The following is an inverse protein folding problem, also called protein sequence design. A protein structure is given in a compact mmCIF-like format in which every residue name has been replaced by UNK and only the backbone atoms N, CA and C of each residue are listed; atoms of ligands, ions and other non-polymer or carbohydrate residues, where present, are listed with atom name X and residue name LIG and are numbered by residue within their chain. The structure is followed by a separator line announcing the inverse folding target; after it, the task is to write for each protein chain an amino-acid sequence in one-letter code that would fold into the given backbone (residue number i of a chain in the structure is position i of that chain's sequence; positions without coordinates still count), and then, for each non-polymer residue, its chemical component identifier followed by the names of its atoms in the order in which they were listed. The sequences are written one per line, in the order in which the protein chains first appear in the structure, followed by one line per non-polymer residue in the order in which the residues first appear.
data_IF_310671636724
#
_entry.id   IF_310671636724
#
_cell.length_a   1.000
_cell.length_b   1.000
_cell.length_c   1.000
_cell.angle_alpha   90.00
_cell.angle_beta   90.00
_cell.angle_gamma   90.00
#
_symmetry.space_group_name_H-M   'P 1'
#
loop_
_entity.id
_entity.type
_entity.pdbx_description
1 polymer ?
#
# COMPACT_ATOMS: atom_id res chain seq x y z
N UNK A 1 -0.83 36.64 -31.86
CA UNK A 1 -0.78 35.43 -32.33
C UNK A 1 -0.64 34.67 -31.11
N UNK A 2 -1.44 34.01 -31.04
CA UNK A 2 -1.42 32.87 -30.03
C UNK A 2 -0.44 31.60 -30.45
N UNK A 3 0.52 31.29 -29.62
CA UNK A 3 1.44 30.00 -30.32
C UNK A 3 0.62 29.18 -30.06
N UNK A 4 0.36 28.21 -31.01
CA UNK A 4 -0.01 26.91 -30.68
C UNK A 4 1.19 25.88 -30.60
N UNK A 5 1.21 25.22 -28.95
CA UNK A 5 2.02 24.89 -28.23
C UNK A 5 1.65 23.48 -28.80
N UNK A 6 2.47 22.94 -30.15
CA UNK A 6 2.25 21.56 -30.41
C UNK A 6 2.92 20.61 -29.24
N UNK A 7 1.76 20.15 -28.99
CA UNK A 7 2.32 19.07 -27.35
C UNK A 7 2.43 17.82 -28.36
N UNK A 8 3.28 17.53 -28.96
CA UNK A 8 3.94 16.23 -29.12
C UNK A 8 3.39 15.08 -28.21
N UNK A 9 2.34 14.48 -28.43
CA UNK A 9 1.31 13.55 -27.54
C UNK A 9 2.26 12.44 -27.74
N UNK A 10 3.45 11.98 -26.80
CA UNK A 10 4.36 10.81 -26.57
C UNK A 10 3.58 9.55 -26.89
N UNK A 11 3.99 8.57 -27.04
CA UNK A 11 3.34 7.33 -26.80
C UNK A 11 3.40 6.60 -25.76
N UNK A 12 2.20 6.39 -25.24
CA UNK A 12 1.85 5.57 -23.65
C UNK A 12 2.48 4.15 -23.74
N UNK A 13 2.89 3.42 -23.12
CA UNK A 13 3.68 2.35 -22.99
C UNK A 13 3.16 1.70 -21.70
N UNK A 14 1.95 0.68 -21.47
CA UNK A 14 1.95 -0.15 -20.45
C UNK A 14 2.89 -1.27 -20.43
N UNK A 15 3.36 -1.18 -18.92
CA UNK A 15 4.31 -2.55 -18.95
C UNK A 15 3.71 -3.37 -17.38
N UNK A 16 3.84 -4.59 -17.36
CA UNK A 16 3.12 -5.73 -16.14
C UNK A 16 4.57 -5.53 -15.46
N UNK A 17 4.52 -5.52 -14.24
CA UNK A 17 5.54 -5.33 -13.33
C UNK A 17 5.45 -6.59 -11.84
N UNK A 18 6.16 -7.60 -12.09
CA UNK A 18 6.21 -9.27 -11.45
C UNK A 18 6.69 -8.57 -10.24
N UNK A 19 5.77 -8.31 -8.68
CA UNK A 19 6.75 -8.81 -7.42
C UNK A 19 5.93 -9.92 -7.12
N UNK A 20 6.93 -10.93 -7.18
CA UNK A 20 6.74 -12.41 -6.96
C UNK A 20 7.34 -12.71 -5.27
N UNK A 21 7.31 -13.45 -4.62
CA UNK A 21 7.12 -13.67 -3.65
C UNK A 21 7.07 -15.03 -3.41
N UNK A 22 7.95 -15.55 -2.43
CA UNK A 22 9.18 -17.01 -2.03
C UNK A 22 8.00 -17.48 -0.63
N UNK A 23 8.23 -18.50 -0.44
CA UNK A 23 8.05 -18.45 0.80
C UNK A 23 8.24 -18.56 2.26
N UNK A 24 9.76 -17.81 1.86
CA UNK A 24 10.36 -17.16 3.04
C UNK A 24 9.82 -14.99 3.05
N UNK A 25 9.36 -15.38 2.28
CA UNK A 25 9.11 -13.34 1.91
C UNK A 25 9.67 -12.85 1.28
N UNK A 26 10.34 -13.58 1.01
CA UNK A 26 11.84 -12.48 0.20
C UNK A 26 11.25 -12.26 -1.47
N UNK A 27 11.69 -10.71 -2.24
CA UNK A 27 10.87 -10.81 -3.64
C UNK A 27 12.09 -11.40 -4.48
N UNK A 28 11.82 -12.11 -5.82
CA UNK A 28 12.88 -12.11 -6.96
C UNK A 28 12.62 -10.86 -7.38
N UNK A 29 14.69 -10.93 -7.65
CA UNK A 29 14.71 -9.39 -8.47
C UNK A 29 15.37 -10.26 -9.44
N UNK A 30 15.86 -9.56 -10.73
CA UNK A 30 16.37 -9.39 -12.14
C UNK A 30 17.23 -8.17 -11.92
N UNK A 31 18.96 -8.72 -12.28
CA UNK A 31 20.05 -8.17 -12.75
C UNK A 31 20.05 -7.79 -14.45
N UNK A 32 19.74 -6.54 -14.89
CA UNK A 32 19.95 -6.10 -16.44
C UNK A 32 20.99 -6.78 -16.93
N UNK A 33 21.26 -7.65 -17.83
CA UNK A 33 22.59 -8.24 -18.28
C UNK A 33 22.91 -7.16 -19.32
N UNK A 34 24.49 -6.82 -19.89
CA UNK A 34 25.17 -6.38 -20.81
C UNK A 34 24.97 -5.84 -21.50
N UNK A 35 24.54 -4.95 -22.60
CA UNK A 35 24.18 -4.39 -24.22
C UNK A 35 22.64 -3.86 -23.87
N UNK A 36 21.70 -3.99 -22.33
CA UNK A 36 20.72 -2.99 -22.33
C UNK A 36 20.95 -1.64 -21.86
N UNK A 37 20.27 -0.96 -21.93
CA UNK A 37 20.03 0.32 -21.53
C UNK A 37 19.84 0.07 -19.37
N UNK A 38 21.06 0.76 -18.84
CA UNK A 38 21.26 0.36 -17.58
C UNK A 38 21.67 -0.78 -16.85
N UNK A 39 22.35 -1.23 -18.04
CA UNK A 39 22.93 -2.83 -17.47
C UNK A 39 23.45 -3.03 -16.15
N UNK A 40 23.73 -4.02 -15.19
CA UNK A 40 23.94 -4.16 -13.99
C UNK A 40 22.65 -3.30 -12.79
N UNK A 41 22.15 -2.76 -13.32
CA UNK A 41 20.52 -2.05 -12.23
C UNK A 41 19.60 -3.28 -12.30
N UNK A 42 19.36 -3.23 -10.89
CA UNK A 42 18.34 -4.43 -9.87
C UNK A 42 16.95 -3.98 -10.38
N UNK A 43 16.22 -4.94 -10.58
CA UNK A 43 14.45 -4.28 -10.78
C UNK A 43 13.71 -5.74 -10.57
N UNK A 44 12.62 -5.49 -11.01
CA UNK A 44 11.11 -6.74 -10.64
C UNK A 44 11.30 -6.79 -12.32
N UNK A 45 11.06 -8.67 -12.52
CA UNK A 45 11.00 -8.86 -13.99
C UNK A 45 9.13 -8.63 -13.87
N UNK A 46 9.35 -8.52 -15.61
CA UNK A 46 8.20 -7.99 -16.49
C UNK A 46 8.79 -7.41 -17.51
N UNK A 47 7.14 -7.06 -18.67
CA UNK A 47 7.81 -6.34 -19.81
C UNK A 47 6.38 -5.42 -20.28
N UNK A 48 6.73 -5.27 -21.73
CA UNK A 48 5.46 -4.38 -22.11
C UNK A 48 4.57 -5.72 -22.45
N UNK A 49 3.02 -4.56 -22.16
CA UNK A 49 1.87 -5.08 -22.53
C UNK A 49 1.56 -5.16 -23.88
N UNK A 50 1.44 -6.17 -24.67
CA UNK A 50 0.61 -6.72 -26.37
C UNK A 50 -0.41 -5.96 -26.74
N UNK A 51 -0.46 -5.38 -27.94
CA UNK A 51 -2.08 -5.12 -28.14
C UNK A 51 -2.66 -6.30 -28.08
N UNK A 52 -4.09 -5.89 -27.69
CA UNK A 52 -5.10 -6.60 -26.77
C UNK A 52 -4.85 -7.95 -26.02
N UNK A 53 -3.54 -7.67 -24.94
CA UNK A 53 -3.18 -8.35 -24.05
C UNK A 53 -3.50 -8.19 -22.97
N UNK A 54 -4.25 -8.87 -22.10
CA UNK A 54 -4.65 -8.57 -20.42
C UNK A 54 -3.73 -8.33 -19.60
N UNK A 55 -3.40 -7.35 -18.58
CA UNK A 55 -1.68 -7.35 -17.96
C UNK A 55 -1.25 -8.81 -17.19
N UNK A 56 -2.15 -9.34 -16.85
CA UNK A 56 -2.02 -10.67 -16.43
C UNK A 56 -1.22 -11.56 -16.41
N UNK A 57 -1.84 -11.78 -18.44
CA UNK A 57 -1.12 -12.29 -19.12
C UNK A 57 -0.45 -11.94 -19.88
N UNK A 58 0.08 -10.64 -19.91
CA UNK A 58 1.09 -10.25 -20.36
C UNK A 58 2.86 -10.55 -19.45
N UNK A 59 2.19 -10.24 -17.67
CA UNK A 59 2.72 -10.89 -16.56
C UNK A 59 3.40 -12.10 -16.74
N UNK A 60 2.50 -12.98 -16.79
CA UNK A 60 2.15 -14.33 -17.09
C UNK A 60 3.30 -14.83 -18.16
N UNK A 61 3.14 -14.53 -19.48
CA UNK A 61 4.14 -14.84 -20.54
C UNK A 61 5.44 -14.24 -20.16
N UNK A 62 5.94 -13.06 -20.13
CA UNK A 62 7.08 -12.46 -19.57
C UNK A 62 7.72 -13.15 -18.72
N UNK A 63 7.05 -13.65 -17.22
CA UNK A 63 7.38 -14.44 -16.27
C UNK A 63 8.22 -15.67 -16.67
N UNK A 64 7.55 -16.16 -17.66
CA UNK A 64 7.86 -17.83 -18.60
C UNK A 64 8.98 -17.42 -19.75
N UNK A 65 9.07 -16.33 -20.08
CA UNK A 65 10.35 -15.97 -21.08
C UNK A 65 11.42 -15.72 -20.54
N UNK A 66 11.33 -14.73 -19.83
CA UNK A 66 12.75 -14.31 -18.45
C UNK A 66 13.01 -15.79 -17.92
N UNK A 67 12.24 -15.89 -17.29
CA UNK A 67 12.25 -17.34 -15.93
C UNK A 67 11.84 -18.34 -15.85
N UNK A 68 11.36 -19.04 -17.12
CA UNK A 68 10.97 -20.49 -17.48
C UNK A 68 9.76 -20.59 -15.97
N UNK A 69 9.11 -19.84 -15.36
CA UNK A 69 8.13 -19.34 -14.07
C UNK A 69 6.79 -19.80 -14.81
N UNK A 70 5.74 -20.08 -14.07
CA UNK A 70 4.21 -19.31 -14.64
C UNK A 70 3.80 -18.92 -13.34
N UNK A 71 3.17 -17.74 -13.39
CA UNK A 71 2.53 -17.22 -12.10
C UNK A 71 0.78 -18.01 -11.96
N UNK A 72 0.45 -18.53 -10.69
CA UNK A 72 -0.56 -19.13 -11.10
C UNK A 72 -1.67 -18.45 -9.99
N UNK A 73 -1.06 -17.44 -8.90
CA UNK A 73 -1.72 -17.16 -7.88
C UNK A 73 -1.33 -15.49 -7.64
N UNK A 74 -2.01 -14.49 -8.04
CA UNK A 74 -1.50 -13.32 -8.15
C UNK A 74 -2.92 -12.21 -7.97
N UNK A 75 -3.00 -11.00 -8.30
CA UNK A 75 -3.22 -10.00 -7.82
C UNK A 75 -2.95 -8.28 -8.14
N UNK A 76 -3.48 -7.62 -8.92
CA UNK A 76 -2.99 -6.14 -8.92
C UNK A 76 -2.83 -5.45 -7.42
N UNK A 77 -1.91 -4.27 -7.74
CA UNK A 77 -1.51 -3.72 -6.33
C UNK A 77 -1.76 -2.57 -6.71
N UNK A 78 -0.88 -1.62 -7.33
CA UNK A 78 -1.04 -0.08 -7.93
C UNK A 78 -0.69 0.29 -8.99
N UNK A 79 -0.64 0.96 -9.61
CA UNK A 79 -0.07 1.81 -10.88
C UNK A 79 0.98 2.82 -10.63
N UNK A 80 1.98 3.01 -11.08
CA UNK A 80 2.92 4.13 -11.57
C UNK A 80 3.13 4.75 -12.77
N UNK A 81 3.26 6.29 -12.76
CA UNK A 81 3.14 6.83 -14.43
C UNK A 81 5.37 7.10 -14.27
N UNK A 82 5.72 7.10 -15.10
CA UNK A 82 7.35 7.60 -15.52
C UNK A 82 6.95 8.05 -16.71
N UNK A 83 7.32 9.47 -16.45
CA UNK A 83 7.66 10.22 -18.12
C UNK A 83 9.08 10.07 -18.29
N UNK A 84 8.90 9.43 -19.59
CA UNK A 84 10.33 9.67 -20.04
C UNK A 84 10.22 10.61 -21.24
N UNK A 85 11.26 11.40 -21.27
CA UNK A 85 11.41 11.64 -23.06
C UNK A 85 10.94 11.67 -24.17
N UNK A 86 10.79 10.44 -24.40
CA UNK A 86 10.50 9.61 -25.22
C UNK A 86 9.01 9.04 -25.13
N UNK A 87 8.39 8.65 -24.42
CA UNK A 87 7.33 7.99 -23.81
C UNK A 87 6.98 8.03 -22.34
N UNK A 88 5.21 8.07 -22.58
CA UNK A 88 5.26 7.76 -21.43
C UNK A 88 4.73 6.73 -20.54
N UNK A 89 5.55 5.73 -19.63
CA UNK A 89 5.20 4.54 -19.38
C UNK A 89 4.62 4.43 -18.19
N UNK A 90 3.51 3.38 -17.82
CA UNK A 90 2.54 2.79 -16.90
C UNK A 90 2.81 1.45 -16.67
N UNK A 91 3.87 1.72 -15.01
CA UNK A 91 3.50 0.44 -14.74
C UNK A 91 3.27 0.06 -13.79
N UNK A 92 2.29 -1.52 -13.99
CA UNK A 92 1.31 -2.25 -13.29
C UNK A 92 1.54 -3.00 -12.79
N UNK A 93 1.61 -2.69 -11.14
CA UNK A 93 2.38 -3.61 -10.87
C UNK A 93 1.54 -4.66 -10.09
N UNK A 94 1.96 -5.76 -9.73
CA UNK A 94 0.66 -7.10 -9.42
C UNK A 94 1.99 -8.30 -8.37
N UNK A 95 0.89 -8.45 -7.63
CA UNK A 95 1.98 -9.28 -6.60
C UNK A 95 1.88 -10.57 -7.34
N UNK A 96 2.55 -11.41 -7.12
CA UNK A 96 2.51 -13.35 -6.95
C UNK A 96 3.12 -13.95 -6.23
N UNK A 97 2.25 -14.66 -5.59
CA UNK A 97 2.04 -15.74 -4.16
C UNK A 97 2.40 -16.68 -4.34
N UNK A 98 2.11 -17.39 -5.54
CA UNK A 98 2.31 -18.66 -6.05
C UNK A 98 2.64 -19.01 -7.75
N UNK A 99 2.98 -19.69 -7.78
CA UNK A 99 4.16 -20.01 -9.55
C UNK A 99 4.43 -20.94 -9.17
N UNK A 100 4.48 -21.57 -10.78
CA UNK A 100 4.93 -23.28 -11.50
C UNK A 100 6.25 -22.98 -11.92
N UNK A 101 7.16 -24.20 -11.46
CA UNK A 101 8.38 -23.83 -12.15
C UNK A 101 9.62 -23.55 -11.19
N UNK A 102 10.80 -23.71 -11.78
CA UNK A 102 12.08 -23.12 -10.72
C UNK A 102 12.74 -22.09 -11.89
N UNK A 103 12.62 -20.75 -11.29
CA UNK A 103 13.82 -19.66 -11.78
C UNK A 103 15.08 -20.08 -12.44
N UNK A 104 14.92 -19.77 -13.75
CA UNK A 104 16.25 -19.51 -14.63
C UNK A 104 16.39 -19.06 -15.57
N UNK A 105 17.56 -18.45 -15.59
CA UNK A 105 17.76 -17.00 -16.66
C UNK A 105 17.73 -17.02 -17.84
N UNK A 106 16.85 -16.64 -18.79
CA UNK A 106 16.78 -17.16 -19.97
C UNK A 106 17.35 -16.29 -20.99
N UNK A 107 17.09 -15.15 -20.26
CA UNK A 107 17.59 -13.74 -20.69
C UNK A 107 19.40 -13.52 -20.60
N UNK A 108 20.24 -14.39 -19.93
CA UNK A 108 21.65 -14.12 -19.26
C UNK A 108 21.51 -13.06 -18.62
N UNK A 109 20.08 -12.62 -17.82
CA UNK A 109 19.89 -12.24 -16.33
C UNK A 109 20.87 -12.62 -15.10
N UNK A 110 21.25 -12.02 -14.03
CA UNK A 110 21.76 -12.82 -12.97
C UNK A 110 20.03 -12.15 -12.71
N UNK A 111 19.59 -13.34 -11.21
CA UNK A 111 18.73 -13.02 -10.32
C UNK A 111 19.01 -13.15 -9.07
N UNK A 112 18.43 -12.86 -7.87
CA UNK A 112 18.15 -13.41 -6.81
C UNK A 112 16.92 -13.10 -5.71
N UNK A 113 16.87 -14.00 -4.79
CA UNK A 113 15.89 -13.96 -3.41
C UNK A 113 16.31 -12.87 -2.80
N UNK A 114 15.52 -12.01 -2.50
CA UNK A 114 16.37 -10.46 -1.54
C UNK A 114 15.09 -10.18 -0.83
N UNK A 115 15.11 -9.51 0.21
CA UNK A 115 13.66 -8.52 0.86
C UNK A 115 13.86 -7.21 0.19
N UNK A 116 12.94 -6.76 0.34
CA UNK A 116 12.55 -5.27 -0.40
C UNK A 116 13.74 -3.86 -0.26
N UNK A 117 14.33 -4.39 1.04
CA UNK A 117 14.85 -3.40 2.03
C UNK A 117 16.68 -3.81 1.63
N UNK A 118 17.17 -4.86 1.11
CA UNK A 118 18.29 -5.21 0.72
C UNK A 118 19.28 -4.77 0.51
N UNK A 119 20.25 -4.32 1.32
CA UNK A 119 21.21 -3.24 0.99
C UNK A 119 22.38 -3.93 0.08
N UNK A 120 22.20 -5.11 -0.63
CA UNK A 120 23.17 -6.11 -1.43
C UNK A 120 22.61 -5.95 -2.97
N UNK A 121 21.55 -4.86 -2.86
CA UNK A 121 20.99 -4.59 -4.34
C UNK A 121 21.86 -3.46 -4.97
N UNK A 122 22.40 -3.26 -5.60
CA UNK A 122 22.71 -1.71 -5.93
C UNK A 122 24.09 -2.12 -7.03
N UNK A 123 23.28 -1.25 -8.16
CA UNK A 123 22.37 0.02 -8.28
C UNK A 123 21.32 -0.62 -8.44
N UNK A 124 19.89 0.06 -7.73
CA UNK A 124 18.37 -0.34 -8.35
C UNK A 124 18.16 0.67 -9.17
N UNK A 125 16.84 0.32 -10.65
CA UNK A 125 16.89 0.93 -11.56
C UNK A 125 16.31 2.32 -11.20
N UNK A 126 16.01 3.61 -11.19
CA UNK A 126 15.68 4.50 -10.94
C UNK A 126 14.05 4.31 -10.88
N UNK A 127 13.49 4.22 -11.51
CA UNK A 127 12.15 3.39 -11.66
C UNK A 127 11.19 2.62 -10.23
N UNK A 128 12.38 1.78 -9.82
CA UNK A 128 12.12 0.64 -8.89
C UNK A 128 12.27 1.21 -7.47
N UNK A 129 13.53 2.28 -7.49
CA UNK A 129 13.78 2.65 -5.93
C UNK A 129 12.55 3.39 -5.51
N UNK A 130 11.82 4.31 -5.94
CA UNK A 130 10.81 4.71 -5.65
C UNK A 130 9.38 4.16 -4.93
N UNK A 131 9.43 2.87 -5.47
CA UNK A 131 8.19 1.69 -5.15
C UNK A 131 8.71 1.01 -3.89
N UNK A 132 9.96 0.68 -3.66
CA UNK A 132 10.55 0.16 -2.04
C UNK A 132 9.80 0.55 -0.94
N UNK A 133 9.10 2.17 -0.91
CA UNK A 133 9.34 2.47 0.21
C UNK A 133 7.25 1.78 0.49
N UNK A 134 6.75 1.85 -0.58
CA UNK A 134 5.42 1.47 -1.21
C UNK A 134 5.42 0.42 -1.15
N UNK A 135 5.78 -1.13 -1.16
CA UNK A 135 6.42 -2.52 -1.12
C UNK A 135 6.17 -2.72 0.38
N UNK A 136 7.06 -2.39 0.93
CA UNK A 136 7.71 -2.56 2.35
C UNK A 136 6.29 -2.31 3.37
N UNK A 137 5.35 -1.47 2.90
CA UNK A 137 4.36 -0.94 4.05
C UNK A 137 3.83 -2.43 4.82
N UNK A 138 3.61 -2.30 6.22
CA UNK A 138 2.41 -3.30 6.54
C UNK A 138 1.39 -3.87 6.11
N UNK A 139 1.25 -4.55 5.88
CA UNK A 139 0.03 -4.82 5.17
C UNK A 139 -1.07 -5.14 5.84
N UNK A 140 -1.47 -4.90 7.31
CA UNK A 140 -2.40 -4.61 8.49
C UNK A 140 -2.34 -3.73 9.04
N UNK A 141 -3.64 -3.25 9.77
CA UNK A 141 -3.50 -2.10 10.05
C UNK A 141 -5.05 -2.35 11.03
N UNK A 142 -4.64 -1.73 12.48
CA UNK A 142 -5.39 -1.79 13.56
C UNK A 142 -6.00 -0.51 14.05
N UNK A 143 -7.50 -0.35 14.16
CA UNK A 143 -7.85 0.70 14.53
C UNK A 143 -8.11 0.52 16.10
N UNK A 144 -7.85 1.47 17.07
CA UNK A 144 -8.05 1.61 18.69
C UNK A 144 -9.31 1.60 18.40
N UNK A 145 -9.82 1.78 19.88
CA UNK A 145 -11.76 1.77 20.37
C UNK A 145 -11.22 1.93 21.62
N UNK A 146 -10.78 2.66 22.48
CA UNK A 146 -10.81 2.55 23.74
C UNK A 146 -12.18 3.12 23.91
N UNK A 147 -12.83 4.16 22.87
CA UNK A 147 -14.19 4.56 23.84
C UNK A 147 -14.89 3.53 23.79
N UNK A 148 -15.16 2.57 23.71
CA UNK A 148 -15.99 1.28 23.80
C UNK A 148 -15.89 0.37 25.40
N UNK A 149 -14.24 1.45 25.87
CA UNK A 149 -14.02 0.78 27.26
C UNK A 149 -11.86 0.22 27.31
N UNK A 150 -12.00 1.20 28.33
CA UNK A 150 -10.46 1.42 28.15
C UNK A 150 -9.73 -0.04 28.89
N UNK A 151 -9.97 -0.96 29.42
CA UNK A 151 -9.94 -1.78 29.79
C UNK A 151 -9.48 -3.40 28.41
N UNK A 152 -10.71 -2.99 27.86
CA UNK A 152 -10.97 -4.21 27.01
C UNK A 152 -9.62 -3.80 25.48
N UNK A 153 -10.05 -2.68 25.46
CA UNK A 153 -9.11 -1.80 23.99
C UNK A 153 -7.69 -2.40 24.77
N UNK A 154 -6.90 -1.74 25.21
CA UNK A 154 -5.56 -1.84 26.12
C UNK A 154 -5.33 -3.95 26.05
N UNK A 155 -6.54 -4.47 26.73
CA UNK A 155 -6.14 -6.02 26.42
C UNK A 155 -5.94 -6.44 25.21
N UNK A 156 -6.54 -5.92 24.51
CA UNK A 156 -7.06 -6.72 23.16
C UNK A 156 -5.54 -6.20 22.18
N UNK A 157 -5.01 -4.88 22.35
CA UNK A 157 -4.30 -4.31 21.73
C UNK A 157 -2.79 -4.91 22.51
N UNK A 158 -2.54 -4.98 23.57
CA UNK A 158 -1.35 -5.92 23.75
C UNK A 158 -1.46 -7.44 23.45
N UNK A 159 -2.73 -7.74 23.86
CA UNK A 159 -2.52 -9.30 23.50
C UNK A 159 -2.50 -9.42 21.72
N UNK A 160 -2.49 -8.30 21.28
CA UNK A 160 -2.48 -8.30 19.64
C UNK A 160 -1.10 -8.23 19.03
N UNK A 161 -0.35 -7.20 19.46
CA UNK A 161 0.78 -6.83 19.64
C UNK A 161 2.15 -7.41 19.95
N UNK A 162 1.94 -8.12 21.53
CA UNK A 162 3.24 -8.72 22.21
C UNK A 162 3.27 -9.84 21.49
N UNK A 163 4.50 -10.31 20.88
CA UNK A 163 4.94 -11.35 20.29
C UNK A 163 4.41 -11.65 18.56
N UNK A 164 3.70 -10.40 18.09
CA UNK A 164 4.08 -10.35 16.49
C UNK A 164 5.41 -9.96 15.86
N UNK A 165 5.98 -10.81 15.14
CA UNK A 165 6.92 -10.74 13.94
C UNK A 165 6.59 -10.08 13.13
N UNK A 166 5.63 -9.50 12.23
CA UNK A 166 5.25 -8.89 11.24
C UNK A 166 5.36 -7.61 11.87
N UNK A 167 5.54 -6.22 11.24
CA UNK A 167 5.11 -4.98 11.41
C UNK A 167 3.76 -5.12 10.88
N UNK A 168 2.95 -3.89 11.94
CA UNK A 168 1.62 -3.34 11.32
C UNK A 168 1.49 -1.77 12.16
N UNK A 169 0.36 -1.55 11.09
CA UNK A 169 -0.07 0.32 11.37
C UNK A 169 -1.27 0.07 12.72
N UNK A 170 -0.69 0.87 13.67
CA UNK A 170 -2.01 0.99 14.54
C UNK A 170 -2.68 2.37 14.67
N UNK A 171 -3.64 2.41 13.93
CA UNK A 171 -4.35 4.02 14.09
C UNK A 171 -4.76 3.94 14.95
N UNK A 172 -4.66 5.25 16.13
CA UNK A 172 -5.14 6.13 16.98
C UNK A 172 -6.22 7.03 16.75
N UNK A 173 -7.55 6.33 17.23
CA UNK A 173 -8.69 7.03 16.19
C UNK A 173 -10.22 7.00 16.84
N UNK A 174 -9.77 7.70 18.27
CA UNK A 174 -11.25 7.71 19.43
C UNK A 174 -12.05 9.25 19.05
N UNK A 175 -13.36 8.99 18.79
CA UNK A 175 -14.26 10.55 18.20
C UNK A 175 -15.37 10.44 19.63
N UNK A 176 -15.02 9.71 20.66
CA UNK A 176 -16.10 9.72 21.82
C UNK A 176 -15.24 10.22 22.95
N UNK A 177 -13.53 9.76 22.78
CA UNK A 177 -13.23 10.24 24.18
C UNK A 177 -12.93 11.95 24.37
N UNK A 178 -12.81 12.23 25.32
CA UNK A 178 -11.92 13.84 25.73
C UNK A 178 -11.02 13.89 26.47
N UNK A 179 -10.36 15.11 26.52
CA UNK A 179 -9.65 15.57 28.33
C UNK A 179 -9.03 14.01 28.51
N UNK A 180 -9.06 14.20 30.18
CA UNK A 180 -7.60 13.05 30.52
C UNK A 180 -8.01 11.52 30.13
N UNK A 181 -9.06 11.34 29.37
CA UNK A 181 -9.22 10.11 29.55
C UNK A 181 -8.65 9.68 27.84
N UNK A 182 -8.89 10.66 26.97
CA UNK A 182 -8.28 10.64 25.58
C UNK A 182 -7.07 10.63 25.57
N UNK A 183 -6.34 11.67 26.74
CA UNK A 183 -4.93 11.67 26.60
C UNK A 183 -4.28 9.99 27.36
N UNK A 184 -4.57 9.81 28.39
CA UNK A 184 -4.36 8.28 28.83
C UNK A 184 -4.23 7.17 27.61
N UNK A 185 -5.40 7.35 26.98
CA UNK A 185 -5.76 6.49 26.15
C UNK A 185 -4.50 6.62 24.90
N UNK A 186 -4.18 7.67 24.52
CA UNK A 186 -3.18 8.21 23.28
C UNK A 186 -1.45 7.49 24.18
N UNK A 187 -1.26 8.30 25.42
CA UNK A 187 -0.15 7.25 25.88
C UNK A 187 -0.04 5.89 26.23
N UNK A 188 -0.85 5.17 26.62
CA UNK A 188 -1.24 3.82 26.40
C UNK A 188 -1.04 3.18 24.92
N UNK A 189 -1.52 3.82 24.22
CA UNK A 189 -1.46 3.68 22.94
C UNK A 189 -0.22 3.16 22.26
N UNK A 190 0.59 4.74 22.39
CA UNK A 190 1.53 5.70 21.98
C UNK A 190 2.98 4.01 22.62
N UNK A 191 2.79 4.17 24.09
CA UNK A 191 3.86 3.44 25.21
C UNK A 191 3.80 1.93 24.31
N UNK A 192 2.65 1.27 23.73
CA UNK A 192 2.69 0.10 23.29
C UNK A 192 3.18 0.13 22.09
N UNK A 193 3.19 0.67 21.19
CA UNK A 193 3.47 1.09 19.65
C UNK A 193 5.10 1.14 19.68
N UNK A 194 5.52 1.70 20.67
CA UNK A 194 7.13 2.06 21.25
C UNK A 194 7.19 0.72 21.50
N UNK A 195 7.01 0.14 22.67
CA UNK A 195 7.20 -1.19 23.97
C UNK A 195 7.70 -2.41 22.31
N UNK A 196 6.62 -2.35 21.43
CA UNK A 196 6.61 -3.19 20.54
C UNK A 196 7.28 -3.11 19.25
N UNK A 197 7.83 -2.04 19.09
CA UNK A 197 8.08 -1.63 17.49
C UNK A 197 7.44 -0.95 16.39
N UNK A 198 6.41 -0.87 16.77
CA UNK A 198 4.87 -0.78 15.84
C UNK A 198 4.34 0.52 15.74
N UNK A 199 4.45 0.77 14.46
CA UNK A 199 4.15 2.41 13.43
C UNK A 199 2.66 3.54 13.94
N UNK A 200 2.56 3.67 14.82
CA UNK A 200 1.49 4.47 15.14
C UNK A 200 1.20 5.44 14.28
N UNK A 201 -0.12 5.63 13.99
CA UNK A 201 -0.32 6.68 13.05
C UNK A 201 -1.76 7.44 13.65
N UNK A 202 -1.87 8.23 13.52
CA UNK A 202 -2.68 9.58 13.72
C UNK A 202 -3.79 9.69 13.51
N UNK A 203 -4.73 9.86 13.62
CA UNK A 203 -6.04 10.34 13.25
C UNK A 203 -6.17 11.87 12.84
N UNK A 204 -6.46 12.02 12.19
CA UNK A 204 -6.38 14.11 12.22
C UNK A 204 -7.47 14.75 13.04
N UNK A 205 -8.59 14.24 13.45
CA UNK A 205 -9.71 14.80 14.54
C UNK A 205 -9.38 14.37 15.41
N UNK A 206 -8.62 13.32 15.78
CA UNK A 206 -8.19 12.97 17.24
C UNK A 206 -7.02 14.03 17.47
N UNK A 207 -6.05 14.08 16.66
CA UNK A 207 -5.37 15.19 16.75
C UNK A 207 -5.47 16.54 16.82
N UNK A 208 -6.61 16.86 16.30
CA UNK A 208 -6.92 18.43 16.66
C UNK A 208 -7.76 18.44 18.36
N UNK A 209 -7.97 17.42 18.62
CA UNK A 209 -8.34 17.20 20.10
C UNK A 209 -7.35 17.45 21.61
N UNK A 210 -6.09 16.66 20.70
CA UNK A 210 -5.10 16.24 21.77
C UNK A 210 -4.28 17.27 21.54
N UNK A 211 -3.99 18.08 20.50
CA UNK A 211 -2.71 19.41 20.35
C UNK A 211 -2.99 20.33 21.05
N UNK A 212 -4.38 20.33 21.71
CA UNK A 212 -4.00 22.00 22.70
C UNK A 212 -3.52 21.17 24.20
N UNK A 213 -3.69 19.99 24.71
CA UNK A 213 -3.47 19.55 25.59
C UNK A 213 -2.02 18.46 25.71
N UNK A 214 -1.20 18.37 24.16
CA UNK A 214 0.10 17.62 24.43
C UNK A 214 0.88 18.50 23.98
N UNK A 215 2.19 18.66 24.97
CA UNK A 215 3.25 19.19 23.73
C UNK A 215 3.96 18.78 22.81
N UNK A 216 3.76 17.55 22.20
CA UNK A 216 4.28 16.65 21.00
C UNK A 216 3.42 15.64 20.60
N UNK A 217 3.07 15.43 19.47
CA UNK A 217 2.26 14.56 18.22
C UNK A 217 3.60 13.67 17.19
N UNK A 218 4.19 13.08 17.90
CA UNK A 218 5.29 12.93 17.20
C UNK A 218 4.62 11.72 15.82
N UNK A 219 3.39 11.35 16.22
CA UNK A 219 2.61 9.88 14.78
C UNK A 219 2.71 10.75 13.90
N UNK A 220 2.80 10.70 12.23
CA UNK A 220 2.16 10.86 11.36
C UNK A 220 0.77 11.03 11.48
N UNK A 221 -0.19 11.69 10.45
CA UNK A 221 -1.23 11.63 10.29
C UNK A 221 -1.98 10.63 9.61
N UNK A 222 -2.78 10.57 9.53
CA UNK A 222 -3.61 9.71 9.06
C UNK A 222 -5.13 11.04 8.79
N UNK A 223 -5.63 11.05 7.61
CA UNK A 223 -6.92 12.63 7.82
C UNK A 223 -7.85 11.16 7.25
N UNK A 224 -8.90 12.25 7.84
CA UNK A 224 -10.11 12.36 7.34
C UNK A 224 -10.00 12.70 5.86
N UNK A 225 -11.34 11.86 5.30
CA UNK A 225 -11.56 12.85 3.39
C UNK A 225 -11.61 14.09 3.79
N UNK A 226 -12.22 14.80 4.42
CA UNK A 226 -13.13 16.37 4.43
C UNK A 226 -11.15 17.15 4.35
N UNK A 227 -10.71 15.95 5.64
CA UNK A 227 -8.93 16.63 5.88
C UNK A 227 -8.01 17.05 4.88
N UNK A 228 -8.43 15.57 3.88
CA UNK A 228 -7.51 15.56 2.69
C UNK A 228 -8.02 16.87 1.96
N UNK A 229 -9.29 16.83 1.26
CA UNK A 229 -9.44 17.95 0.59
C UNK A 229 -9.33 19.55 1.14
N UNK A 230 -9.47 19.49 2.39
CA UNK A 230 -9.42 21.03 2.65
C UNK A 230 -7.85 21.38 2.45
N UNK A 231 -6.98 20.77 2.76
CA UNK A 231 -5.70 20.90 3.06
C UNK A 231 -5.13 21.42 4.01
N UNK A 232 -5.72 21.69 4.88
CA UNK A 232 -5.65 21.90 6.30
C UNK A 232 -4.11 21.47 7.38
N UNK A 233 -3.86 20.67 6.78
CA UNK A 233 -2.96 19.85 7.35
C UNK A 233 -1.62 19.76 6.32
N UNK A 234 -1.47 20.62 5.17
CA UNK A 234 -0.59 20.30 4.25
C UNK A 234 0.79 20.30 4.66
N UNK A 235 0.84 21.08 5.86
CA UNK A 235 2.10 21.87 6.73
C UNK A 235 2.71 20.57 7.78
N UNK A 236 1.94 19.52 8.04
CA UNK A 236 2.42 18.50 9.11
C UNK A 236 2.81 17.02 8.43
N UNK A 237 3.31 15.98 9.09
CA UNK A 237 3.88 15.01 8.90
C UNK A 237 2.24 14.44 8.25
N UNK A 238 1.96 13.89 7.05
CA UNK A 238 0.46 12.92 7.14
C UNK A 238 1.37 11.86 6.10
N UNK A 239 0.50 10.17 6.48
CA UNK A 239 1.29 9.49 6.15
C UNK A 239 -0.12 8.55 4.69
N UNK A 240 -1.07 9.08 5.55
CA UNK A 240 -2.82 8.51 4.35
C UNK A 240 -3.94 9.11 4.74
N UNK A 241 -4.72 8.54 4.25
CA UNK A 241 -6.40 9.14 4.35
C UNK A 241 -6.94 8.20 4.15
N UNK A 242 -8.33 8.42 4.83
CA UNK A 242 -9.55 7.56 4.68
C UNK A 242 -9.75 8.42 3.34
N UNK A 243 -10.44 7.68 2.22
CA UNK A 243 -11.33 7.66 0.70
C UNK A 243 -12.66 7.68 0.58
N UNK A 244 -13.05 7.46 -0.11
CA UNK A 244 -14.22 7.02 -0.80
C UNK A 244 -14.71 7.27 -2.14
N UNK A 245 -13.87 7.67 -2.96
CA UNK A 245 -13.86 7.61 -4.27
C UNK A 245 -12.49 7.66 -5.34
N UNK A 246 -12.57 7.35 -6.60
CA UNK A 246 -11.57 7.46 -7.70
C UNK A 246 -10.94 8.95 -7.42
N UNK A 247 -11.94 10.14 -7.29
CA UNK A 247 -10.86 10.99 -7.45
C UNK A 247 -10.15 11.32 -5.94
N UNK A 248 -10.64 10.84 -4.91
CA UNK A 248 -10.35 11.04 -3.47
C UNK A 248 -8.86 10.45 -3.35
N UNK A 249 -8.76 9.13 -4.30
CA UNK A 249 -7.72 8.49 -4.59
C UNK A 249 -6.48 8.98 -5.34
N UNK A 250 -7.05 9.64 -5.92
CA UNK A 250 -6.05 10.68 -7.02
C UNK A 250 -5.48 11.89 -5.98
N UNK A 251 -6.61 12.82 -5.72
CA UNK A 251 -6.20 13.84 -4.47
C UNK A 251 -5.14 13.27 -3.80
N UNK A 252 -5.22 11.71 -2.94
CA UNK A 252 -4.40 11.49 -2.31
C UNK A 252 -2.98 11.05 -2.65
N UNK A 253 -2.95 10.67 -3.84
CA UNK A 253 -1.60 10.33 -4.47
C UNK A 253 -0.93 11.87 -4.73
N UNK A 254 -1.90 12.89 -5.57
CA UNK A 254 -1.48 14.18 -5.82
C UNK A 254 -1.16 15.20 -4.34
N UNK A 255 -1.60 14.60 -3.78
CA UNK A 255 -0.89 15.62 -1.97
C UNK A 255 0.37 14.87 -1.78
N UNK A 256 1.03 13.74 -2.30
CA UNK A 256 2.01 12.73 -1.72
C UNK A 256 2.14 11.64 -0.60
N UNK A 257 1.01 11.32 -0.51
CA UNK A 257 0.85 10.60 0.71
C UNK A 257 0.96 9.01 0.13
N UNK A 258 1.14 8.30 1.32
CA UNK A 258 1.86 7.00 1.06
C UNK A 258 1.04 5.89 0.54
N UNK A 259 -0.32 6.04 1.72
CA UNK A 259 -1.54 5.06 1.15
C UNK A 259 -2.48 5.89 1.84
N UNK A 260 -4.03 5.19 0.91
CA UNK A 260 -4.98 5.34 1.92
C UNK A 260 -5.65 4.38 1.79
N UNK A 261 -6.64 4.77 2.11
CA UNK A 261 -8.02 3.73 3.20
C UNK A 261 -9.23 3.87 2.56
N UNK A 262 -9.80 2.51 1.94
CA UNK A 262 -10.75 2.27 1.28
C UNK A 262 -11.62 1.66 1.68
N UNK A 263 -13.13 2.20 2.20
CA UNK A 263 -14.30 0.87 2.17
C UNK A 263 -15.57 2.14 2.00
N UNK A 264 -16.65 1.47 2.81
CA UNK A 264 -17.07 0.09 3.76
C UNK A 264 -16.89 -1.33 2.80
N UNK A 265 -16.02 -1.71 2.50
CA UNK A 265 -16.32 -2.77 1.89
C UNK A 265 -17.40 -3.92 1.98
N UNK A 266 -17.26 -4.94 3.28
CA UNK A 266 -18.87 -5.01 3.69
C UNK A 266 -19.71 -4.13 4.76
N UNK A 267 -20.71 -4.67 5.06
CA UNK A 267 -21.72 -4.18 6.05
C UNK A 267 -20.68 -3.78 7.47
N UNK A 268 -21.09 -2.70 8.12
CA UNK A 268 -20.33 -2.44 9.19
C UNK A 268 -20.89 -2.26 10.54
N UNK A 269 -20.68 -2.98 11.76
CA UNK A 269 -21.26 -2.43 13.27
C UNK A 269 -21.12 -0.92 13.15
N UNK A 270 -20.12 -0.44 12.76
CA UNK A 270 -20.10 1.22 12.50
C UNK A 270 -20.61 1.85 11.81
N UNK A 271 -21.54 1.45 10.92
CA UNK A 271 -22.34 1.91 9.88
C UNK A 271 -23.36 1.16 9.71
N UNK A 272 -24.33 0.80 10.46
CA UNK A 272 -25.55 -0.15 10.59
C UNK A 272 -26.46 0.49 9.27
N UNK A 273 -26.91 -0.62 8.88
CA UNK A 273 -28.13 -0.53 7.71
C UNK A 273 -27.53 0.19 6.32
N UNK A 274 -26.28 0.47 5.74
CA UNK A 274 -25.73 0.07 4.75
C UNK A 274 -24.93 -0.69 4.18
N UNK A 275 -25.10 -1.19 3.08
CA UNK A 275 -24.64 -2.39 2.22
C UNK A 275 -23.31 -1.84 1.61
N UNK A 276 -22.05 -3.12 2.22
CA UNK A 276 -20.64 -2.47 1.62
C UNK A 276 -21.03 -2.24 0.23
N UNK A 277 -19.74 -2.12 -0.43
CA UNK A 277 -19.87 -1.62 -1.92
C UNK A 277 -19.10 -2.80 -2.58
N UNK A 278 -18.53 -4.12 -1.44
CA UNK A 278 -18.51 -5.51 -2.24
C UNK A 278 -17.05 -5.32 -3.34
N UNK A 279 -16.52 -6.57 -3.16
CA UNK A 279 -14.72 -6.75 -4.16
C UNK A 279 -15.59 -5.88 -5.19
N UNK A 280 -16.13 -6.31 -5.80
CA UNK A 280 -15.92 -5.87 -7.56
C UNK A 280 -16.28 -4.10 -7.69
N UNK A 281 -17.00 -3.74 -7.01
CA UNK A 281 -16.79 -1.82 -7.03
C UNK A 281 -15.31 -1.52 -5.99
N UNK A 282 -15.01 -2.24 -5.31
CA UNK A 282 -14.02 -2.01 -4.73
C UNK A 282 -12.50 -1.93 -5.75
N UNK A 283 -12.68 -3.20 -5.94
CA UNK A 283 -11.61 -3.17 -7.79
C UNK A 283 -11.76 -2.43 -8.47
N UNK A 284 -13.05 -2.41 -8.98
CA UNK A 284 -13.05 -1.24 -10.17
C UNK A 284 -12.59 0.20 -9.44
N UNK A 285 -12.18 0.44 -8.24
CA UNK A 285 -11.99 1.86 -7.97
C UNK A 285 -10.71 2.26 -7.24
N UNK A 286 -9.73 0.88 -7.16
CA UNK A 286 -8.47 0.88 -6.84
C UNK A 286 -7.83 0.16 -8.10
N UNK A 287 -7.88 -0.26 -9.28
CA UNK A 287 -7.62 -0.39 -10.38
C UNK A 287 -6.81 0.89 -11.15
N UNK A 288 -7.30 1.77 -10.91
CA UNK A 288 -6.46 3.14 -11.32
C UNK A 288 -5.86 3.60 -10.39
N UNK A 289 -5.45 3.17 -8.93
CA UNK A 289 -4.83 3.89 -8.05
C UNK A 289 -3.25 3.56 -7.75
N UNK A 290 -2.86 4.76 -7.69
CA UNK A 290 -0.94 5.64 -7.62
C UNK A 290 -0.77 4.75 -6.57
N UNK A 291 -1.10 4.45 -5.53
CA UNK A 291 -0.68 4.18 -4.06
C UNK A 291 -1.17 2.84 -3.56
N UNK A 292 -0.63 2.50 -2.51
CA UNK A 292 -1.01 1.18 -1.95
C UNK A 292 -2.44 1.78 -1.05
N UNK A 293 -3.29 0.66 -1.09
CA UNK A 293 -5.00 1.27 -0.64
C UNK A 293 -5.34 -0.07 0.14
N UNK A 294 -5.80 0.28 1.56
CA UNK A 294 -5.79 -0.36 2.60
C UNK A 294 -7.69 -0.93 2.21
N UNK A 295 -8.01 -2.18 2.63
CA UNK A 295 -9.50 -1.97 2.23
C UNK A 295 -9.98 -2.05 3.66
N UNK A 296 -10.94 -1.42 3.97
CA UNK A 296 -11.45 -1.06 5.24
C UNK A 296 -13.27 -1.77 5.53
N UNK A 297 -13.84 -2.56 6.30
CA UNK A 297 -15.14 -2.43 6.61
C UNK A 297 -15.75 -3.92 6.69
N UNK A 298 -15.62 -4.35 7.86
CA UNK A 298 -16.51 -5.52 8.25
C UNK A 298 -15.42 -6.33 8.48
N UNK A 299 -13.92 -6.36 7.83
CA UNK A 299 -12.78 -7.12 7.26
C UNK A 299 -11.80 -7.48 9.09
N UNK A 300 -11.69 -8.87 8.83
CA UNK A 300 -10.23 -9.35 9.28
C UNK A 300 -9.21 -9.69 9.38
N UNK A 301 -8.02 -10.17 9.75
CA UNK A 301 -6.66 -10.27 9.15
C UNK A 301 -6.56 -11.90 7.97
N UNK A 302 -7.79 -12.42 7.86
CA UNK A 302 -7.83 -13.80 7.27
C UNK A 302 -8.81 -13.40 5.99
N UNK A 303 -9.25 -11.80 5.96
CA UNK A 303 -9.44 -11.51 4.52
C UNK A 303 -8.53 -11.14 3.34
N UNK A 304 -7.02 -10.75 4.01
CA UNK A 304 -5.94 -10.32 3.66
C UNK A 304 -5.68 -11.02 2.35
N UNK A 305 -5.90 -11.97 1.90
CA UNK A 305 -5.62 -12.76 1.05
C UNK A 305 -6.62 -12.49 -0.53
N UNK A 306 -7.79 -12.77 0.33
CA UNK A 306 -9.28 -11.80 -0.69
C UNK A 306 -9.32 -10.56 -1.22
N UNK A 307 -8.69 -9.61 -0.24
CA UNK A 307 -8.61 -8.18 -0.35
C UNK A 307 -7.28 -7.70 -1.26
N UNK A 308 -5.89 -8.29 -0.86
CA UNK A 308 -5.04 -8.43 -2.29
C UNK A 308 -5.72 -9.08 -3.44
N UNK A 309 -6.38 -9.96 -4.01
CA UNK A 309 -6.68 -10.60 -5.32
C UNK A 309 -7.53 -9.69 -6.16
N UNK A 310 -7.85 -8.59 -4.81
CA UNK A 310 -9.18 -7.17 -4.98
C UNK A 310 -8.53 -5.92 -5.55
N UNK A 311 -6.97 -5.76 -5.48
CA UNK A 311 -6.04 -4.72 -5.67
C UNK A 311 -5.59 -3.97 -3.88
N UNK A 312 -6.41 -4.31 -3.05
CA UNK A 312 -5.79 -4.16 -1.84
C UNK A 312 -4.24 -4.32 -1.58
N UNK A 313 -3.86 -3.45 -1.08
CA UNK A 313 -2.22 -3.80 -0.31
C UNK A 313 -2.30 -4.23 1.00
N UNK A 314 -3.31 -4.05 1.43
CA UNK A 314 -3.63 -4.72 3.11
C UNK A 314 -5.11 -4.70 3.44
N UNK A 315 -5.03 -5.43 4.53
CA UNK A 315 -6.56 -4.44 5.50
C UNK A 315 -6.73 -3.83 6.37
N UNK A 316 -7.58 -2.93 7.08
CA UNK A 316 -7.63 -2.06 8.27
C UNK A 316 -9.01 -2.51 9.17
N UNK A 317 -8.68 -3.18 10.18
CA UNK A 317 -9.48 -3.59 10.99
C UNK A 317 -9.64 -2.87 12.38
N UNK A 318 -10.68 -3.25 12.61
CA UNK A 318 -11.19 -2.60 14.23
C UNK A 318 -11.35 -3.34 15.34
N UNK A 319 -11.86 -4.64 15.45
CA UNK A 319 -12.07 -5.42 16.27
C UNK A 319 -11.95 -7.40 16.36
N UNK A 320 -10.97 -7.22 14.78
CA UNK A 320 -10.96 -8.52 14.41
C UNK A 320 -8.96 -9.21 13.99
N UNK A 321 -8.20 -8.45 15.09
CA UNK A 321 -6.65 -8.07 14.85
C UNK A 321 -6.96 -9.44 15.62
N UNK A 322 -7.03 -11.25 15.30
CA UNK A 322 -6.16 -11.88 15.29
C UNK A 322 -6.47 -13.22 14.33
#
# INVERSE_FOLDING_TARGET
MSAIVNTVVKPRIDVAVAVVFNTHGQVLWACRPEGKPYAGYWEFPGGKVEAAEGVWRALVRELKEELDITATQGGPWFLIEHDYEHANVRLHLYRVWAFEGDPRPLEKQAFTWASLDSSDLSPILPATEPLLPKLAQPVLMALSNYGAGFDACAKRLESALEGLHTSVYVQFREKALQGDALIRAYEHCYALCQKTGQSMLLNSETWLSLRESLEALPCPLHLTEAHLHSGEFANLQCAGASVHSAASLALAFDRGLSYAVLGTVHATASHPGQSGMGWAQFQALVQAARLPVFAIGGLASSDLRMAQQHGAHGVAMLSQFK
#
